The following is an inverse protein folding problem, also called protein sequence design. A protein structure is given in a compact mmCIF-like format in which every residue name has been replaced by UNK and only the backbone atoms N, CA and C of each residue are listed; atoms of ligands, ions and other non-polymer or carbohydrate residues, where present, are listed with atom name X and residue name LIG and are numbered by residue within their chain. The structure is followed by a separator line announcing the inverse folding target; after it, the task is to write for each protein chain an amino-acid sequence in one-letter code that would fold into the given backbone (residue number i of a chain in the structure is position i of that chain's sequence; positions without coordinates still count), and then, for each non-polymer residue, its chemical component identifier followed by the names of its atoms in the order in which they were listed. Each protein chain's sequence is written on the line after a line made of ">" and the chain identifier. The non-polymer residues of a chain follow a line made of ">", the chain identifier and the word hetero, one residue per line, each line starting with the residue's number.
data_IF_550966154022
#
_entry.id   IF_550966154022
#
_cell.length_a   1.000
_cell.length_b   1.000
_cell.length_c   1.000
_cell.angle_alpha   90.00
_cell.angle_beta   90.00
_cell.angle_gamma   90.00
#
_symmetry.space_group_name_H-M   'P 1'
#
loop_
_entity.id
_entity.type
_entity.pdbx_description
1 polymer ?
#
# COMPACT_ATOMS: atom_id res chain seq x y z
N UNK A 1 -12.22 -1.89 -15.60
CA UNK A 1 -11.62 -2.71 -14.15
C UNK A 1 -10.34 -3.20 -14.80
N UNK A 2 -9.33 -2.98 -14.01
CA UNK A 2 -7.57 -3.26 -13.94
C UNK A 2 -7.45 -3.80 -12.16
N UNK A 3 -6.14 -4.83 -12.02
CA UNK A 3 -5.49 -5.32 -10.47
C UNK A 3 -4.41 -4.21 -11.04
N UNK A 4 -4.22 -3.39 -9.13
CA UNK A 4 -3.43 -2.88 -8.74
C UNK A 4 -2.52 -3.17 -7.99
N UNK A 5 -1.36 -3.43 -7.79
CA UNK A 5 -0.78 -3.48 -6.54
C UNK A 5 0.00 -2.45 -6.35
N UNK A 6 -0.51 -2.02 -4.39
CA UNK A 6 0.42 -0.75 -4.24
C UNK A 6 1.26 -1.44 -3.05
N UNK A 7 2.31 -1.13 -2.79
CA UNK A 7 3.77 -1.70 -2.06
C UNK A 7 3.96 -0.33 -1.10
N UNK A 8 4.60 -0.41 -0.11
CA UNK A 8 4.97 1.27 0.82
C UNK A 8 6.67 0.75 -0.07
N UNK A 9 7.16 2.02 0.34
CA UNK A 9 8.66 2.31 -0.37
C UNK A 9 9.96 2.49 0.80
N UNK A 10 10.25 1.31 0.83
CA UNK A 10 11.31 1.63 1.46
C UNK A 10 12.50 3.01 1.83
N UNK A 11 13.17 3.53 2.54
CA UNK A 11 12.80 2.95 3.88
C UNK A 11 12.13 3.37 4.84
N UNK A 12 10.51 3.69 4.21
CA UNK A 12 9.14 3.90 4.89
C UNK A 12 8.99 3.10 6.11
N UNK A 13 8.83 2.72 7.17
CA UNK A 13 8.15 1.96 7.88
C UNK A 13 7.26 2.38 9.06
N UNK A 14 5.90 2.10 8.58
CA UNK A 14 4.89 2.42 9.67
C UNK A 14 4.64 1.83 11.02
N UNK A 15 5.40 0.81 11.03
CA UNK A 15 4.71 -0.20 12.00
C UNK A 15 4.71 -1.29 11.36
N UNK A 16 4.54 -2.82 12.28
CA UNK A 16 4.13 -3.98 12.09
C UNK A 16 3.03 -4.61 12.04
N UNK A 17 2.10 -3.78 12.71
CA UNK A 17 0.53 -3.54 12.65
C UNK A 17 -0.06 -2.89 11.80
N UNK A 18 0.64 -2.57 10.98
CA UNK A 18 -0.23 -2.15 9.95
C UNK A 18 -0.28 -2.53 8.96
N UNK A 19 -1.45 -2.38 7.53
CA UNK A 19 -1.30 -2.99 6.16
C UNK A 19 0.22 -2.60 5.21
N UNK A 20 0.91 -3.29 4.84
CA UNK A 20 2.42 -2.75 3.97
C UNK A 20 1.84 -3.26 2.75
N UNK A 21 1.32 -3.68 2.30
CA UNK A 21 0.72 -3.75 0.87
C UNK A 21 -0.32 -4.17 0.36
N UNK A 22 -1.10 -3.87 -1.21
CA UNK A 22 -2.77 -4.19 -1.35
C UNK A 22 -2.86 -4.66 -2.68
N UNK A 23 -3.89 -4.99 -2.93
CA UNK A 23 -4.19 -5.93 -4.22
C UNK A 23 -5.65 -5.03 -4.63
N UNK A 24 -6.03 -4.39 -5.34
CA UNK A 24 -6.82 -3.63 -5.92
C UNK A 24 -7.25 -3.82 -6.74
N UNK A 25 -8.41 -4.22 -7.26
CA UNK A 25 -9.20 -3.93 -8.22
C UNK A 25 -9.77 -2.78 -8.67
N UNK A 26 -9.32 -1.86 -9.63
CA UNK A 26 -10.12 -0.22 -10.09
C UNK A 26 -9.89 -0.06 -11.56
N UNK A 27 -10.36 0.87 -11.67
CA UNK A 27 -10.67 1.74 -12.93
C UNK A 27 -9.40 2.28 -13.59
N UNK A 28 -8.67 3.20 -12.31
CA UNK A 28 -7.11 3.67 -12.71
C UNK A 28 -6.56 3.36 -11.09
N UNK A 29 -5.07 4.20 -11.31
CA UNK A 29 -4.42 4.32 -10.23
C UNK A 29 -5.05 5.31 -8.97
N UNK A 30 -5.51 6.46 -9.37
CA UNK A 30 -5.82 7.01 -8.96
C UNK A 30 -7.17 6.60 -7.42
N UNK A 31 -8.22 5.97 -8.03
CA UNK A 31 -8.69 5.40 -7.57
C UNK A 31 -8.91 4.21 -6.91
N UNK A 32 -7.41 3.30 -6.94
CA UNK A 32 -6.55 2.27 -5.95
C UNK A 32 -6.13 2.85 -5.42
N UNK A 33 -5.69 3.86 -5.41
CA UNK A 33 -4.90 4.69 -4.15
C UNK A 33 -5.76 5.57 -3.50
N UNK A 34 -6.93 6.37 -3.83
CA UNK A 34 -8.27 6.38 -3.12
C UNK A 34 -8.91 5.25 -1.96
N UNK A 35 -9.03 4.29 -2.71
CA UNK A 35 -9.51 2.78 -2.01
C UNK A 35 -8.76 2.21 -0.77
N UNK A 36 -7.45 2.45 -1.36
CA UNK A 36 -6.73 2.10 -0.34
C UNK A 36 -6.43 2.56 1.08
N UNK A 37 -6.34 4.04 0.78
CA UNK A 37 -6.43 4.72 1.93
C UNK A 37 -7.85 5.01 3.00
N UNK A 38 -8.87 4.96 1.85
CA UNK A 38 -10.18 4.87 2.52
C UNK A 38 -10.06 3.53 3.17
N UNK A 39 -9.59 2.43 3.34
CA UNK A 39 -9.95 0.94 4.27
C UNK A 39 -8.78 0.67 4.99
N UNK A 40 -7.45 1.50 4.77
CA UNK A 40 -6.48 1.52 5.93
C UNK A 40 -6.27 2.56 6.72
N UNK A 41 -7.44 3.73 6.61
CA UNK A 41 -7.29 5.53 7.17
C UNK A 41 -6.86 4.44 8.77
N UNK A 42 -7.91 4.56 9.40
CA UNK A 42 -7.88 4.11 10.63
C UNK A 42 -6.34 3.65 11.09
N UNK A 43 -5.63 2.41 10.42
CA UNK A 43 -4.64 1.96 10.65
C UNK A 43 -3.25 3.30 10.65
N UNK A 44 -3.32 4.19 10.14
CA UNK A 44 -2.60 5.08 10.08
C UNK A 44 -2.72 6.28 10.44
N UNK A 45 -4.05 6.62 11.11
CA UNK A 45 -4.44 7.83 11.91
C UNK A 45 -4.88 7.45 13.13
N UNK A 46 -4.76 6.50 14.07
CA UNK A 46 -4.84 6.20 15.16
C UNK A 46 -3.45 6.66 16.21
N UNK A 47 -4.21 7.52 17.04
CA UNK A 47 -3.54 8.51 17.81
C UNK A 47 -2.81 7.78 18.68
N UNK A 48 -1.52 7.11 18.60
CA UNK A 48 -0.41 6.95 20.15
C UNK A 48 0.58 8.00 19.32
N UNK A 49 1.07 8.36 20.32
CA UNK A 49 2.26 9.96 20.13
C UNK A 49 3.32 9.51 19.46
N UNK A 50 3.55 7.89 18.91
CA UNK A 50 4.88 7.72 17.93
C UNK A 50 4.47 7.38 16.56
N UNK A 51 2.99 7.50 16.19
CA UNK A 51 3.00 7.51 14.50
C UNK A 51 2.84 8.57 13.85
N UNK A 52 3.53 9.08 13.19
CA UNK A 52 3.24 10.41 12.05
C UNK A 52 2.22 10.07 11.61
N UNK A 53 0.62 10.78 11.47
CA UNK A 53 -0.49 11.02 10.57
C UNK A 53 0.28 10.85 8.89
N UNK A 54 0.55 9.79 8.81
CA UNK A 54 0.12 9.49 7.25
C UNK A 54 -0.72 8.91 6.70
N UNK A 55 -0.71 9.22 5.10
CA UNK A 55 -1.55 8.68 4.06
C UNK A 55 -0.58 8.29 3.42
N UNK A 56 0.03 7.02 3.48
CA UNK A 56 0.92 7.04 2.50
C UNK A 56 0.60 6.60 1.09
N UNK A 57 -0.91 5.77 0.83
CA UNK A 57 -1.45 5.17 -0.32
C UNK A 57 -1.23 6.62 -1.31
N UNK A 58 -1.91 7.97 -0.74
CA UNK A 58 -1.65 8.85 -1.21
C UNK A 58 -0.33 9.40 -2.05
N UNK A 59 0.73 9.40 -0.82
CA UNK A 59 2.10 9.60 -0.76
C UNK A 59 2.63 8.81 -2.05
N UNK A 60 3.24 9.45 -3.30
CA UNK A 60 3.80 8.62 -4.84
C UNK A 60 5.39 8.62 -4.34
N UNK A 61 5.75 9.03 -2.82
CA UNK A 61 7.32 8.94 -2.51
C UNK A 61 7.49 7.93 -1.01
N UNK A 62 6.34 6.98 -0.33
CA UNK A 62 5.73 6.60 0.53
C UNK A 62 5.53 5.35 -0.32
N UNK A 63 4.81 5.13 -1.22
CA UNK A 63 3.85 3.71 -1.83
C UNK A 63 4.04 4.12 -2.81
N UNK A 64 4.45 2.84 -3.94
CA UNK A 64 4.12 2.91 -5.15
C UNK A 64 2.84 1.67 -5.57
N UNK A 65 2.82 2.11 -7.08
CA UNK A 65 1.40 1.71 -7.39
C UNK A 65 1.37 1.35 -8.84
N UNK A 66 1.27 -0.27 -9.15
CA UNK A 66 1.14 -0.67 -10.08
C UNK A 66 0.32 -1.78 -10.92
N UNK A 67 -0.53 -1.30 -11.98
CA UNK A 67 -1.27 -1.85 -12.55
C UNK A 67 -0.48 -3.86 -13.16
N UNK A 68 -1.20 -4.69 -12.50
CA UNK A 68 -0.96 -5.78 -12.94
C UNK A 68 -1.30 -6.35 -14.28
N UNK A 69 -0.27 -6.78 -14.89
CA UNK A 69 -0.92 -7.44 -16.50
C UNK A 69 -0.58 -8.98 -16.48
N UNK A 70 -1.02 -9.68 -17.33
CA UNK A 70 -0.66 -10.89 -17.48
C UNK A 70 0.44 -11.52 -18.05
N UNK A 71 1.59 -10.60 -18.09
CA UNK A 71 2.64 -11.08 -18.59
C UNK A 71 3.49 -10.22 -17.18
N UNK A 72 5.10 -11.28 -16.95
CA UNK A 72 5.68 -11.23 -16.02
C UNK A 72 6.50 -12.22 -15.94
N UNK A 73 7.55 -11.98 -15.57
CA UNK A 73 8.54 -13.22 -14.63
C UNK A 73 7.84 -13.68 -13.68
N UNK A 74 7.81 -15.12 -13.31
CA UNK A 74 7.32 -15.95 -11.80
C UNK A 74 7.71 -14.80 -10.62
N UNK A 75 7.45 -14.88 -9.33
CA UNK A 75 8.04 -13.85 -8.39
C UNK A 75 6.77 -13.93 -7.79
N UNK A 76 7.07 -13.86 -6.09
CA UNK A 76 6.48 -13.38 -5.11
C UNK A 76 6.03 -11.58 -5.12
N UNK A 77 4.40 -11.22 -5.41
CA UNK A 77 4.12 -9.87 -5.83
C UNK A 77 3.95 -9.57 -4.94
N UNK A 78 3.44 -9.97 -3.60
CA UNK A 78 3.39 -9.12 -2.47
C UNK A 78 4.07 -10.38 -1.07
N UNK A 79 4.36 -9.89 -0.30
CA UNK A 79 5.02 -10.64 0.94
C UNK A 79 4.31 -9.38 2.39
N UNK A 80 3.43 -10.53 2.98
CA UNK A 80 2.89 -9.58 3.99
C UNK A 80 3.72 -10.02 5.39
N UNK A 81 4.98 -10.68 5.39
CA UNK A 81 5.76 -10.65 6.05
C UNK A 81 7.10 -10.45 6.32
N UNK A 82 7.26 -9.16 6.84
CA UNK A 82 8.34 -8.61 7.10
C UNK A 82 9.19 -9.46 8.45
N UNK A 83 10.43 -10.28 8.15
CA UNK A 83 11.01 -10.55 9.51
C UNK A 83 11.78 -9.37 9.94
N UNK A 84 11.47 -9.25 11.23
CA UNK A 84 12.53 -8.40 12.23
C UNK A 84 13.53 -7.80 11.91
#
# INVERSE_FOLDING_TARGET
>A
MKNFILKLIPPFNPGYDVTQGLLIRAECEGDARAMADQKTRAEYEDNSDWRPRHRPWMDTRLASCAEMTSEGAAEILMVDYQAG
#
